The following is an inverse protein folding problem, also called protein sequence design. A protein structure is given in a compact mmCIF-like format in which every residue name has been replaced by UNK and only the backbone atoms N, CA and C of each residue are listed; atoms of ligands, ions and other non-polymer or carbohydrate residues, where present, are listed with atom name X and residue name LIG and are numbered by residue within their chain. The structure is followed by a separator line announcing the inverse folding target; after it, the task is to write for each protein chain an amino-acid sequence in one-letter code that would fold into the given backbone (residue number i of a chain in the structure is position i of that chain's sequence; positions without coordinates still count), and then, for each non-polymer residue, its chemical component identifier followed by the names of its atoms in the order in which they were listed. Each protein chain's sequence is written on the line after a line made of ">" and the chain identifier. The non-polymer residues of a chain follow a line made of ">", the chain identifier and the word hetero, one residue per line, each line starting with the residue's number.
data_IF_444432242221
#
_entry.id   IF_444432242221
#
_cell.length_a   1.000
_cell.length_b   1.000
_cell.length_c   1.000
_cell.angle_alpha   90.00
_cell.angle_beta   90.00
_cell.angle_gamma   90.00
#
_symmetry.space_group_name_H-M   'P 1'
#
loop_
_entity.id
_entity.type
_entity.pdbx_description
1 polymer ?
#
# COMPACT_ATOMS: atom_id res chain seq x y z
N UNK A 1 -23.92 0.45 -10.59
CA UNK A 1 -22.72 0.34 -9.88
C UNK A 1 -22.98 1.54 -9.01
N UNK A 2 -22.67 1.57 -7.79
CA UNK A 2 -21.94 2.37 -6.71
C UNK A 2 -20.71 2.86 -6.88
N UNK A 3 -20.56 4.50 -7.19
CA UNK A 3 -19.23 5.13 -7.40
C UNK A 3 -19.34 5.84 -6.58
N UNK A 4 -17.98 5.79 -5.54
CA UNK A 4 -17.82 6.99 -4.75
C UNK A 4 -16.53 7.67 -4.51
N UNK A 5 -16.38 8.93 -4.72
CA UNK A 5 -15.09 8.91 -4.99
C UNK A 5 -14.99 10.18 -3.62
N UNK A 6 -13.82 10.05 -3.10
CA UNK A 6 -13.90 11.25 -1.60
C UNK A 6 -12.61 11.63 -1.54
N UNK A 7 -12.30 13.01 -2.00
CA UNK A 7 -10.82 13.84 -1.87
C UNK A 7 -11.30 14.87 -0.90
N UNK A 8 -9.83 14.65 -0.55
CA UNK A 8 -10.09 16.09 1.01
C UNK A 8 -9.49 17.20 0.15
N UNK A 9 -10.00 18.16 0.76
CA UNK A 9 -10.32 19.34 0.69
C UNK A 9 -8.67 20.28 0.80
N UNK A 10 -7.88 19.60 1.99
CA UNK A 10 -6.95 20.07 2.36
C UNK A 10 -5.56 19.50 1.63
N UNK A 11 -6.06 18.62 0.81
CA UNK A 11 -4.53 18.04 -0.13
C UNK A 11 -4.25 19.34 -0.46
N UNK A 12 -2.23 19.00 -0.90
CA UNK A 12 -1.43 19.82 -1.57
C UNK A 12 -2.45 19.15 -3.01
N UNK A 13 -1.65 19.73 -4.35
CA UNK A 13 -1.82 19.50 -5.85
C UNK A 13 -2.05 18.18 -6.12
N UNK A 14 -3.03 18.29 -7.42
CA UNK A 14 -3.49 17.05 -7.65
C UNK A 14 -2.49 16.04 -8.53
N UNK A 15 -2.33 14.80 -8.16
CA UNK A 15 -1.16 13.92 -8.98
C UNK A 15 -1.78 13.16 -9.92
N UNK A 16 -1.46 13.41 -11.04
CA UNK A 16 -1.77 12.50 -12.01
C UNK A 16 -1.62 11.34 -12.17
N UNK A 17 -0.15 11.04 -12.23
CA UNK A 17 0.02 9.62 -12.17
C UNK A 17 0.23 8.68 -11.10
N UNK A 18 -0.17 9.53 -10.32
CA UNK A 18 -0.26 8.60 -9.07
C UNK A 18 -1.60 8.29 -8.50
N UNK A 19 -2.45 9.84 -8.81
CA UNK A 19 -3.96 9.55 -8.42
C UNK A 19 -4.59 9.30 -9.75
N UNK A 20 -4.90 10.47 -10.38
CA UNK A 20 -6.25 10.47 -11.72
C UNK A 20 -5.81 9.25 -12.02
N UNK A 21 -4.74 8.24 -12.33
CA UNK A 21 -4.37 7.58 -13.54
C UNK A 21 -4.67 5.85 -12.46
N UNK A 22 -4.67 6.09 -11.78
CA UNK A 22 -4.85 4.95 -10.96
C UNK A 22 -6.32 4.71 -10.28
N UNK A 23 -7.00 5.74 -9.87
CA UNK A 23 -8.14 6.13 -9.94
C UNK A 23 -9.16 5.50 -11.68
N UNK A 24 -8.52 5.63 -12.86
CA UNK A 24 -9.25 5.65 -13.82
C UNK A 24 -9.12 4.19 -14.26
N UNK A 25 -7.46 3.92 -14.07
CA UNK A 25 -7.52 2.58 -14.26
C UNK A 25 -7.99 1.49 -13.18
N UNK A 26 -8.69 2.10 -12.25
CA UNK A 26 -9.67 1.00 -11.26
C UNK A 26 -10.35 0.67 -12.00
N UNK A 27 -11.72 2.35 -12.64
CA UNK A 27 -12.32 2.58 -13.23
C UNK A 27 -12.50 1.06 -14.24
N UNK A 28 -12.01 1.21 -15.19
CA UNK A 28 -11.78 0.56 -16.35
C UNK A 28 -11.40 -1.17 -15.83
N UNK A 29 -10.66 -1.44 -15.55
CA UNK A 29 -10.68 -2.82 -14.95
C UNK A 29 -11.48 -3.49 -14.20
N UNK A 30 -12.26 -2.53 -13.11
CA UNK A 30 -13.55 -3.30 -12.63
C UNK A 30 -14.76 -3.02 -13.54
N UNK A 31 -14.71 -2.68 -14.39
CA UNK A 31 -15.85 -2.53 -15.68
C UNK A 31 -15.50 -3.71 -16.59
N UNK A 32 -14.18 -4.26 -16.83
CA UNK A 32 -13.57 -5.45 -17.75
C UNK A 32 -13.93 -6.80 -16.89
N UNK A 33 -13.72 -6.82 -15.30
CA UNK A 33 -13.72 -7.76 -14.80
C UNK A 33 -15.43 -8.15 -14.48
N UNK A 34 -16.38 -7.09 -14.61
CA UNK A 34 -17.75 -7.35 -13.80
C UNK A 34 -18.50 -7.99 -15.68
N UNK A 35 -18.28 -7.44 -16.64
CA UNK A 35 -18.25 -7.85 -17.68
C UNK A 35 -18.26 -8.98 -17.84
N UNK A 36 -16.83 -9.70 -18.02
CA UNK A 36 -16.10 -11.13 -17.95
C UNK A 36 -16.83 -12.06 -16.97
N UNK A 37 -18.11 -12.99 -17.19
CA UNK A 37 -18.51 -14.11 -16.53
C UNK A 37 -17.80 -15.18 -16.32
N UNK A 38 -16.58 -15.37 -17.11
CA UNK A 38 -15.19 -16.55 -16.72
C UNK A 38 -14.40 -16.02 -15.23
N UNK A 39 -14.27 -14.64 -14.80
CA UNK A 39 -13.77 -14.12 -13.67
C UNK A 39 -14.82 -14.31 -12.50
N UNK A 40 -15.98 -13.94 -12.23
CA UNK A 40 -16.47 -13.71 -11.43
C UNK A 40 -18.18 -13.77 -11.63
N UNK A 41 -18.87 -15.30 -12.08
CA UNK A 41 -20.10 -15.24 -12.68
C UNK A 41 -21.43 -14.87 -11.48
N UNK A 42 -22.12 -14.01 -11.88
CA UNK A 42 -23.17 -13.46 -11.66
C UNK A 42 -22.57 -12.21 -10.32
N UNK A 43 -21.46 -12.40 -10.01
CA UNK A 43 -21.00 -11.89 -9.31
C UNK A 43 -20.79 -10.05 -9.44
N UNK A 44 -21.25 -9.02 -9.03
CA UNK A 44 -20.58 -7.42 -9.41
C UNK A 44 -19.28 -6.97 -8.00
N UNK A 45 -18.54 -6.36 -8.70
CA UNK A 45 -17.24 -5.82 -7.48
C UNK A 45 -17.72 -4.54 -7.86
N UNK A 46 -18.26 -4.11 -6.84
CA UNK A 46 -18.50 -2.18 -6.45
C UNK A 46 -16.67 -1.97 -5.90
N UNK A 47 -16.64 -0.71 -5.63
CA UNK A 47 -15.43 0.25 -5.39
C UNK A 47 -16.28 1.09 -4.67
N UNK A 48 -14.94 1.81 -3.97
CA UNK A 48 -15.10 3.24 -2.93
C UNK A 48 -13.53 3.26 -2.85
N UNK A 49 -13.55 4.97 -3.34
CA UNK A 49 -11.72 5.83 -3.70
C UNK A 49 -11.82 6.55 -2.64
N UNK A 50 -10.60 6.65 -1.78
CA UNK A 50 -10.75 7.29 -0.92
C UNK A 50 -9.05 8.02 -1.61
N UNK A 51 -9.23 9.55 -1.10
CA UNK A 51 -7.43 9.67 -1.06
C UNK A 51 -6.79 9.90 0.28
N UNK A 52 -5.62 9.23 -0.30
CA UNK A 52 -4.38 8.87 1.04
C UNK A 52 -3.56 10.19 1.35
N UNK A 53 -3.55 11.45 0.06
CA UNK A 53 -2.78 12.39 0.09
C UNK A 53 -1.30 11.95 0.47
N UNK A 54 -0.37 11.15 0.40
CA UNK A 54 0.46 10.69 0.45
C UNK A 54 0.72 11.04 1.85
N UNK A 55 0.09 10.78 3.02
CA UNK A 55 -0.15 11.19 4.01
C UNK A 55 -0.40 10.83 5.36
N UNK A 56 0.07 10.31 6.44
CA UNK A 56 -0.23 8.79 7.35
C UNK A 56 -1.69 9.44 7.91
N UNK A 57 -1.97 10.79 8.55
CA UNK A 57 -2.98 10.87 9.52
C UNK A 57 -4.19 11.21 8.29
N UNK A 58 -4.08 11.53 7.21
CA UNK A 58 -5.48 11.45 6.22
C UNK A 58 -6.01 9.83 5.60
N UNK A 59 -4.76 9.33 5.49
CA UNK A 59 -5.32 7.61 4.83
C UNK A 59 -5.55 7.09 6.35
N UNK A 60 -5.42 7.20 7.57
CA UNK A 60 -6.36 6.63 9.41
C UNK A 60 -6.90 6.86 8.70
N UNK A 61 -7.40 8.46 8.95
CA UNK A 61 -9.17 8.74 8.95
C UNK A 61 -9.35 8.46 7.82
N UNK A 62 -9.33 7.96 6.51
CA UNK A 62 -9.76 7.39 5.60
C UNK A 62 -9.91 5.94 5.30
N UNK A 63 -8.83 5.42 6.58
CA UNK A 63 -9.95 4.21 7.05
C UNK A 63 -10.15 3.76 7.80
N UNK A 64 -10.11 4.31 8.84
CA UNK A 64 -11.03 4.77 10.18
C UNK A 64 -12.68 4.50 9.49
N UNK A 65 -12.47 5.75 8.31
CA UNK A 65 -14.03 5.69 7.61
C UNK A 65 -14.45 4.36 7.00
N UNK A 66 -13.51 3.46 6.17
CA UNK A 66 -13.75 2.18 5.59
C UNK A 66 -14.02 1.06 6.86
N UNK A 67 -13.83 1.33 7.54
CA UNK A 67 -14.18 0.08 8.86
C UNK A 67 -15.15 1.06 9.47
N UNK A 68 -15.71 1.91 9.84
CA UNK A 68 -16.81 2.36 10.48
C UNK A 68 -18.00 1.98 9.52
N UNK A 69 -17.97 2.23 8.56
CA UNK A 69 -19.02 1.61 7.30
C UNK A 69 -19.28 0.35 6.93
N UNK A 70 -17.96 -0.70 7.13
CA UNK A 70 -18.38 -1.60 7.60
C UNK A 70 -18.39 -2.56 8.31
N UNK A 71 -18.44 -1.87 9.46
CA UNK A 71 -18.98 -2.32 11.00
C UNK A 71 -20.00 -2.01 11.27
N UNK A 72 -20.72 -0.74 10.80
CA UNK A 72 -22.43 -1.00 11.04
C UNK A 72 -23.06 -1.42 9.85
N UNK A 73 -22.10 -1.59 8.50
CA UNK A 73 -23.13 -2.21 7.45
C UNK A 73 -23.45 -3.97 8.10
N UNK A 74 -22.64 -4.58 9.09
CA UNK A 74 -22.61 -5.79 9.38
C UNK A 74 -23.24 -5.75 10.56
N UNK A 75 -23.41 -5.03 11.64
CA UNK A 75 -24.78 -4.81 12.37
C UNK A 75 -25.71 -4.79 12.26
N UNK A 76 -25.98 -3.90 10.61
CA UNK A 76 -27.37 -3.41 9.92
C UNK A 76 -28.05 -5.00 9.61
N UNK A 77 -27.18 -6.08 8.81
CA UNK A 77 -27.56 -7.00 8.67
C UNK A 77 -27.85 -7.73 9.13
N UNK A 78 -27.78 -8.08 10.43
CA UNK A 78 -28.18 -8.40 11.82
C UNK A 78 -29.78 -8.25 12.00
N UNK A 79 -29.89 -6.46 11.46
CA UNK A 79 -31.44 -6.37 11.85
C UNK A 79 -31.98 -6.27 10.65
N UNK A 80 -32.83 -7.14 9.80
CA UNK A 80 -33.30 -7.69 8.96
C UNK A 80 -33.74 -6.24 8.07
N UNK A 81 -32.73 -5.57 7.20
CA UNK A 81 -33.30 -4.45 6.81
C UNK A 81 -33.01 -4.83 5.44
N UNK A 82 -34.02 -4.63 3.97
CA UNK A 82 -33.92 -4.51 3.07
C UNK A 82 -32.61 -3.46 2.24
N UNK A 83 -31.79 -3.33 2.44
CA UNK A 83 -30.84 -2.00 2.66
C UNK A 83 -29.42 -3.43 1.82
N UNK A 84 -29.52 -3.04 0.69
CA UNK A 84 -28.24 -3.52 -0.78
C UNK A 84 -27.21 -2.72 0.43
N UNK A 85 -26.48 -3.18 1.19
CA UNK A 85 -25.32 -2.35 1.88
C UNK A 85 -24.06 -3.34 1.64
N UNK A 86 -23.18 -3.34 0.42
CA UNK A 86 -21.89 -3.85 0.37
C UNK A 86 -21.32 -4.04 1.70
N UNK A 87 -20.86 -5.33 2.10
CA UNK A 87 -19.43 -5.29 2.70
C UNK A 87 -18.28 -5.01 1.99
N UNK A 88 -17.41 -4.43 3.13
CA UNK A 88 -15.84 -4.25 2.31
C UNK A 88 -14.96 -5.52 2.32
N UNK A 89 -14.70 -5.80 1.58
CA UNK A 89 -13.74 -7.54 0.99
C UNK A 89 -12.38 -6.80 1.36
N UNK A 90 -11.51 -6.16 1.18
CA UNK A 90 -10.35 -5.84 0.82
C UNK A 90 -10.23 -4.29 0.77
N UNK A 91 -9.06 -3.81 1.01
CA UNK A 91 -8.10 -1.98 0.57
C UNK A 91 -7.34 -2.40 -0.09
N UNK A 92 -7.34 -1.72 -1.18
CA UNK A 92 -5.77 -1.85 -2.11
C UNK A 92 -4.98 -0.55 -1.54
N UNK A 93 -3.38 -0.76 -1.89
CA UNK A 93 -2.83 0.59 -1.19
C UNK A 93 -2.81 0.79 0.16
N UNK A 94 -1.99 1.87 0.74
CA UNK A 94 -1.47 2.95 -0.40
C UNK A 94 -0.88 2.61 -0.23
N UNK A 95 0.48 4.02 -1.42
CA UNK A 95 1.46 3.82 -1.64
C UNK A 95 2.94 3.98 -1.32
N UNK A 96 2.63 4.37 -0.22
CA UNK A 96 3.96 4.76 0.70
C UNK A 96 3.76 3.48 1.39
N UNK A 97 5.17 3.00 2.07
CA UNK A 97 5.81 1.48 2.75
C UNK A 97 4.81 2.41 4.54
N UNK A 98 5.66 3.17 4.80
CA UNK A 98 5.11 3.70 6.43
C UNK A 98 3.91 4.12 6.42
N UNK A 99 3.34 4.59 5.54
CA UNK A 99 1.76 5.18 5.57
C UNK A 99 1.14 3.60 5.49
N UNK A 100 1.30 1.99 4.53
CA UNK A 100 0.82 1.06 4.62
C UNK A 100 0.78 0.31 6.15
N UNK A 101 2.17 0.71 6.44
CA UNK A 101 2.29 -0.24 7.57
C UNK A 101 0.86 0.22 8.81
N UNK A 102 1.35 2.02 9.04
CA UNK A 102 0.42 2.46 9.89
C UNK A 102 -1.21 1.96 9.65
N UNK A 103 -1.44 2.18 8.35
CA UNK A 103 -3.31 2.06 7.91
C UNK A 103 -3.17 0.38 8.51
N UNK A 104 -2.30 -0.37 8.31
CA UNK A 104 -2.17 -1.91 8.26
C UNK A 104 -2.79 -2.41 9.78
N UNK A 105 -2.03 -1.32 10.77
CA UNK A 105 -2.54 -2.10 11.57
C UNK A 105 -3.56 -1.86 12.62
N UNK A 106 -4.40 -0.80 12.15
CA UNK A 106 -5.65 -0.53 12.01
C UNK A 106 -6.41 -1.72 11.52
N UNK A 107 -6.33 -1.92 10.06
CA UNK A 107 -6.97 -3.11 9.39
C UNK A 107 -6.78 -4.91 9.84
N UNK A 108 -5.74 -4.60 10.23
CA UNK A 108 -5.69 -5.83 10.92
C UNK A 108 -6.49 -6.57 11.99
N UNK A 109 -6.88 -5.25 12.90
CA UNK A 109 -8.22 -5.34 13.79
C UNK A 109 -9.23 -5.86 13.84
N UNK A 110 -9.28 -5.45 12.13
CA UNK A 110 -11.13 -6.02 11.80
C UNK A 110 -10.81 -6.78 11.18
N UNK A 111 -9.72 -8.29 10.96
CA UNK A 111 -8.59 -8.94 10.03
C UNK A 111 -9.15 -8.63 8.41
N UNK A 112 -9.56 -7.56 8.00
CA UNK A 112 -9.31 -6.57 6.64
C UNK A 112 -8.24 -7.02 5.84
N UNK A 113 -8.27 -7.96 4.70
CA UNK A 113 -7.34 -8.02 4.07
C UNK A 113 -6.76 -6.62 3.22
N UNK A 114 -5.65 -6.14 3.26
CA UNK A 114 -4.85 -5.23 2.58
C UNK A 114 -3.73 -5.46 1.28
N UNK A 115 -3.65 -5.09 0.31
CA UNK A 115 -2.99 -5.51 -1.06
C UNK A 115 -1.92 -4.19 -1.26
N UNK A 116 -1.00 -4.46 -1.02
CA UNK A 116 -0.19 -2.84 -1.12
C UNK A 116 0.11 -3.66 -3.24
N UNK A 117 0.53 -2.63 -3.76
CA UNK A 117 0.82 -1.99 -5.62
C UNK A 117 2.14 -0.96 -5.37
N UNK A 118 2.75 -1.09 -3.93
CA UNK A 118 3.71 -0.08 -3.92
C UNK A 118 4.77 0.35 -2.86
N UNK A 119 3.90 0.04 -2.11
CA UNK A 119 4.58 -0.06 -0.76
C UNK A 119 5.89 -1.42 -0.49
N UNK A 120 7.10 -1.41 -0.76
CA UNK A 120 7.88 -2.27 -0.94
C UNK A 120 9.00 -2.59 0.53
N UNK A 121 8.87 -1.94 1.39
CA UNK A 121 9.43 -2.36 2.61
C UNK A 121 9.02 -3.58 3.29
N UNK A 122 10.91 -4.05 3.58
CA UNK A 122 11.32 -5.71 3.81
C UNK A 122 10.30 -5.84 5.32
N UNK A 123 10.23 -4.65 6.28
CA UNK A 123 8.87 -4.78 7.37
C UNK A 123 7.52 -5.32 6.66
N UNK A 124 6.94 -4.89 6.21
CA UNK A 124 5.54 -5.67 5.61
C UNK A 124 5.49 -7.41 4.56
N UNK A 125 7.24 -7.45 4.81
CA UNK A 125 6.86 -8.88 4.65
C UNK A 125 7.01 -10.48 5.70
N UNK A 126 7.12 -9.35 7.00
CA UNK A 126 7.12 -10.09 8.38
C UNK A 126 5.30 -10.76 8.76
N UNK A 127 4.83 -11.63 8.22
CA UNK A 127 3.70 -12.13 8.61
C UNK A 127 3.01 -12.23 10.37
N UNK A 128 4.05 -12.15 10.80
CA UNK A 128 3.25 -12.04 12.33
C UNK A 128 3.21 -11.00 12.91
N UNK A 129 3.64 -9.88 12.30
CA UNK A 129 3.44 -8.32 12.30
C UNK A 129 2.30 -7.90 11.34
N UNK A 130 2.14 -8.12 10.43
CA UNK A 130 1.62 -8.41 9.38
C UNK A 130 0.95 -9.02 8.71
N UNK A 131 0.07 -9.72 9.16
CA UNK A 131 -0.79 -11.28 8.93
C UNK A 131 -2.06 -10.95 7.91
N UNK A 132 -2.74 -9.77 7.79
CA UNK A 132 -3.53 -9.49 6.42
C UNK A 132 -2.76 -8.91 5.50
N UNK A 133 -1.98 -8.42 5.55
CA UNK A 133 -1.18 -7.64 4.23
C UNK A 133 -0.63 -8.61 3.28
N UNK A 134 -0.67 -8.37 2.19
CA UNK A 134 0.04 -8.58 0.68
C UNK A 134 0.22 -7.65 -0.21
N UNK A 135 1.11 -8.36 -0.81
CA UNK A 135 1.09 -6.95 -2.26
C UNK A 135 1.88 -7.99 -3.56
N UNK A 136 1.44 -7.13 -4.56
CA UNK A 136 2.10 -8.04 -5.74
C UNK A 136 3.19 -7.61 -6.26
N UNK A 137 4.12 -6.83 -5.48
CA UNK A 137 5.83 -6.59 -6.22
C UNK A 137 6.46 -7.28 -5.42
N UNK A 138 7.85 -6.96 -5.46
CA UNK A 138 9.30 -7.53 -4.77
C UNK A 138 9.01 -6.50 -3.60
N UNK A 139 10.00 -7.06 -2.38
CA UNK A 139 10.38 -6.51 -1.29
C UNK A 139 12.16 -5.46 -1.64
N UNK A 140 12.23 -4.12 -1.08
CA UNK A 140 13.16 -3.67 -1.23
C UNK A 140 14.70 -4.61 -0.93
N UNK A 141 14.41 -5.84 -0.34
CA UNK A 141 15.63 -7.02 -0.05
C UNK A 141 15.81 -7.26 -1.68
N UNK A 142 15.38 -7.39 -2.45
CA UNK A 142 15.98 -7.49 -3.81
C UNK A 142 16.55 -6.44 -4.45
N UNK A 143 15.84 -5.17 -4.29
CA UNK A 143 16.95 -4.07 -5.09
C UNK A 143 17.89 -3.67 -4.65
N UNK A 144 18.00 -3.74 -2.66
CA UNK A 144 19.06 -3.49 -1.76
C UNK A 144 20.35 -4.86 -2.77
N UNK A 145 19.87 -5.89 -3.13
CA UNK A 145 21.02 -7.02 -3.58
C UNK A 145 21.04 -6.69 -4.91
N UNK A 146 20.49 -6.11 -5.50
CA UNK A 146 20.66 -5.25 -6.94
C UNK A 146 22.03 -4.54 -7.20
N UNK A 147 21.16 -3.49 -6.34
CA UNK A 147 22.35 -2.64 -5.69
C UNK A 147 23.57 -2.87 -5.33
N UNK A 148 23.99 -3.84 -4.47
CA UNK A 148 25.07 -4.12 -3.83
C UNK A 148 25.77 -5.13 -4.98
N UNK A 149 25.14 -5.73 -5.73
CA UNK A 149 26.01 -6.20 -6.80
C UNK A 149 26.20 -5.83 -7.30
N UNK A 150 25.75 -4.55 -7.94
CA UNK A 150 26.25 -3.36 -8.95
C UNK A 150 27.55 -2.61 -8.48
N UNK A 151 27.31 -2.87 -7.24
CA UNK A 151 28.91 -1.98 -6.51
C UNK A 151 30.18 -2.84 -6.42
N UNK A 152 29.61 -4.23 -6.24
CA UNK A 152 30.64 -5.80 -6.79
C UNK A 152 30.90 -5.48 -7.87
N UNK A 153 30.46 -5.30 -9.40
CA UNK A 153 30.77 -5.54 -10.33
C UNK A 153 31.51 -4.35 -10.65
N UNK A 154 31.54 -3.71 -10.24
CA UNK A 154 32.05 -1.93 -10.42
C UNK A 154 33.66 -1.96 -9.58
N UNK A 155 33.26 -3.03 -8.96
CA UNK A 155 34.24 -2.61 -7.40
C UNK A 155 34.61 -1.58 -6.85
N UNK A 156 33.25 -0.30 -6.73
CA UNK A 156 33.45 0.63 -6.16
C UNK A 156 33.64 0.38 -4.15
N UNK A 157 35.02 0.78 -3.96
CA UNK A 157 35.53 0.59 -2.65
C UNK A 157 34.43 1.70 -1.54
N UNK A 158 34.23 2.96 -2.11
CA UNK A 158 33.82 4.02 -1.01
C UNK A 158 32.68 4.15 -1.70
N UNK A 159 31.58 4.23 -0.75
CA UNK A 159 30.49 4.83 -1.12
C UNK A 159 29.14 5.88 -0.01
N UNK A 160 28.22 6.33 -0.61
CA UNK A 160 27.29 6.94 0.06
C UNK A 160 25.86 6.67 0.13
N UNK A 161 25.42 6.48 0.83
CA UNK A 161 23.47 5.78 1.20
C UNK A 161 22.81 7.25 1.26
N UNK A 162 21.99 7.29 0.47
CA UNK A 162 21.08 8.68 0.73
C UNK A 162 19.90 7.90 0.88
N UNK A 163 19.03 7.76 1.52
CA UNK A 163 17.40 7.39 1.92
C UNK A 163 16.38 8.35 2.18
N UNK A 164 15.16 8.24 1.55
CA UNK A 164 14.16 8.72 2.03
C UNK A 164 13.52 8.79 3.71
N UNK A 165 13.19 9.86 4.39
CA UNK A 165 13.08 9.15 5.69
C UNK A 165 11.48 8.51 5.93
N UNK A 166 11.80 7.90 6.56
CA UNK A 166 10.80 6.80 6.82
C UNK A 166 10.80 5.25 6.49
N UNK A 167 10.00 4.08 6.59
CA UNK A 167 10.34 2.93 6.38
C UNK A 167 10.83 2.44 4.99
N UNK A 168 10.67 3.12 4.05
CA UNK A 168 11.02 2.24 2.65
C UNK A 168 12.78 2.87 2.46
N UNK A 169 12.90 4.64 2.91
CA UNK A 169 14.03 4.63 2.60
C UNK A 169 15.10 3.99 3.32
N UNK A 170 15.10 4.18 4.77
CA UNK A 170 15.79 3.73 5.56
C UNK A 170 15.88 2.26 5.58
N UNK A 171 14.96 1.81 5.85
CA UNK A 171 15.11 0.34 5.28
C UNK A 171 15.55 -0.73 4.61
N UNK A 172 15.56 0.06 3.34
CA UNK A 172 16.31 -0.25 2.46
C UNK A 172 18.05 0.63 2.27
N UNK A 173 18.46 1.66 2.80
CA UNK A 173 19.23 1.47 3.27
C UNK A 173 20.34 0.59 4.14
N UNK A 174 19.66 0.73 5.07
CA UNK A 174 20.09 -0.50 6.14
C UNK A 174 20.11 -2.04 5.19
N UNK A 175 19.40 -1.94 4.67
CA UNK A 175 19.71 -3.78 3.62
C UNK A 175 20.66 -3.65 2.89
N UNK A 176 21.03 -2.50 2.56
CA UNK A 176 21.93 -1.93 1.27
C UNK A 176 23.29 -2.28 2.39
N UNK A 177 23.72 -1.61 3.51
CA UNK A 177 24.62 -1.72 4.49
C UNK A 177 24.88 -2.77 4.90
N UNK A 178 23.97 -4.01 5.65
CA UNK A 178 23.94 -5.31 5.93
C UNK A 178 24.34 -6.14 5.34
N UNK A 179 24.48 -5.96 3.34
CA UNK A 179 24.50 -6.83 2.15
C UNK A 179 25.72 -6.44 1.90
N UNK A 180 26.22 -5.25 1.92
CA UNK A 180 28.22 -4.57 1.73
C UNK A 180 28.80 -5.31 2.58
N UNK A 181 28.58 -5.35 3.80
CA UNK A 181 29.37 -5.73 4.71
C UNK A 181 31.20 -5.47 4.48
N UNK A 182 31.41 -6.01 4.38
CA UNK A 182 33.25 -5.60 4.39
C UNK A 182 33.83 -5.49 2.42
N UNK A 183 32.51 -5.61 1.56
CA UNK A 183 32.88 -5.27 0.45
C UNK A 183 33.55 -3.90 -0.15
N UNK A 184 33.02 -2.88 0.72
CA UNK A 184 32.84 -1.45 0.49
C UNK A 184 32.86 -0.64 1.49
N UNK A 185 33.52 0.60 1.67
CA UNK A 185 32.69 1.78 2.96
C UNK A 185 32.19 2.59 2.87
N UNK A 186 30.85 2.49 3.15
CA UNK A 186 30.08 3.40 3.29
C UNK A 186 30.18 5.02 4.31
N UNK A 187 31.00 6.07 3.75
CA UNK A 187 31.41 7.42 3.98
C UNK A 187 30.19 8.28 4.50
N UNK A 188 29.18 7.89 4.10
CA UNK A 188 28.12 8.89 4.65
C UNK A 188 26.89 8.56 4.09
N UNK A 189 25.74 8.09 5.33
CA UNK A 189 24.50 7.67 5.75
C UNK A 189 23.55 8.91 5.85
N UNK A 190 23.27 9.39 4.92
CA UNK A 190 22.07 10.54 5.01
C UNK A 190 20.60 10.26 4.80
N UNK A 191 19.44 10.97 5.42
CA UNK A 191 18.39 10.67 5.75
C UNK A 191 17.67 12.06 5.11
N UNK A 192 16.62 12.47 4.09
CA UNK A 192 15.90 13.34 3.95
C UNK A 192 14.56 13.22 4.15
#
# INVERSE_FOLDING_TARGET
>A
KKKKIILNIFSGDIREDYGIHRVEGTFWILDQINANQAILPNVNIGYQIRDSCWYAPVALEQTIEFIGNSVLTAADLSANSNGNRAQLAAIIGPGDSSITMQTHNILQLFEMPQIGYSATAKQLSDKEKYKYFTRVIASDTQQAQAIVDIIRQFQWSYVATIGTEGDYGRGGVEAIRRLLNKDACIGADLTM
#
